data_IF_745472301640
#
_entry.id   IF_745472301640
#
_cell.length_a   1.000
_cell.length_b   1.000
_cell.length_c   1.000
_cell.angle_alpha   90.00
_cell.angle_beta   90.00
_cell.angle_gamma   90.00
#
_symmetry.space_group_name_H-M   'P 1'
#
loop_
_entity.id
_entity.type
_entity.pdbx_description
1 polymer ?
#
# COMPACT_ATOMS: atom_id res chain seq x y z
N UNK A 1 -0.12 -33.93 -14.56
CA UNK A 1 0.01 -34.67 -13.25
C UNK A 1 0.18 -35.79 -12.76
N UNK A 2 1.36 -36.46 -12.67
CA UNK A 2 1.50 -37.11 -12.05
C UNK A 2 1.29 -37.18 -10.34
N UNK A 3 0.83 -38.64 -10.13
CA UNK A 3 0.54 -39.17 -8.40
C UNK A 3 1.86 -38.26 -8.00
N UNK A 4 2.61 -38.45 -8.13
CA UNK A 4 4.08 -37.72 -7.57
C UNK A 4 3.77 -36.19 -6.72
N UNK A 5 3.52 -35.70 -7.92
CA UNK A 5 3.66 -34.29 -8.12
C UNK A 5 2.13 -34.27 -7.51
N UNK A 6 0.89 -34.14 -7.13
CA UNK A 6 -0.36 -34.35 -6.81
C UNK A 6 0.04 -34.11 -5.19
N UNK A 7 1.02 -35.78 -4.94
CA UNK A 7 1.49 -35.64 -3.73
C UNK A 7 2.25 -34.79 -2.54
N UNK A 8 2.87 -33.79 -3.60
CA UNK A 8 4.06 -33.11 -3.14
C UNK A 8 3.31 -31.70 -2.77
N UNK A 9 1.92 -31.51 -4.57
CA UNK A 9 1.32 -30.66 -3.46
C UNK A 9 0.07 -30.38 -2.65
N UNK A 10 0.14 -31.68 -2.81
CA UNK A 10 -1.37 -31.54 -1.39
C UNK A 10 -0.39 -31.65 0.32
N UNK A 11 0.96 -32.12 0.31
CA UNK A 11 1.65 -31.93 1.41
C UNK A 11 2.10 -30.39 1.65
N UNK A 12 2.75 -29.75 0.76
CA UNK A 12 2.53 -28.70 0.87
C UNK A 12 1.90 -27.60 1.02
N UNK A 13 0.12 -28.06 0.86
CA UNK A 13 -1.09 -27.26 1.21
C UNK A 13 -1.65 -27.53 2.59
N UNK A 14 -1.60 -28.94 3.00
CA UNK A 14 -1.19 -29.11 4.32
C UNK A 14 -0.49 -28.28 5.51
N UNK A 15 0.75 -28.56 4.78
CA UNK A 15 1.54 -27.64 5.91
C UNK A 15 1.36 -26.03 6.03
N UNK A 16 0.83 -25.71 4.63
CA UNK A 16 0.89 -24.11 5.00
C UNK A 16 -0.56 -23.84 5.46
N UNK A 17 -1.68 -24.24 5.74
CA UNK A 17 -2.94 -24.35 6.37
C UNK A 17 -2.42 -24.89 7.84
N UNK A 18 -1.94 -26.22 8.31
CA UNK A 18 -1.48 -26.19 9.39
C UNK A 18 -0.85 -25.19 10.45
N UNK A 19 0.01 -23.98 9.47
CA UNK A 19 0.63 -23.24 10.19
C UNK A 19 -0.62 -21.81 10.32
N UNK A 20 -0.97 -21.98 11.75
CA UNK A 20 -2.31 -21.12 12.14
C UNK A 20 -1.51 -20.00 12.54
N UNK A 21 -1.01 -19.04 11.81
CA UNK A 21 -0.47 -17.80 11.89
C UNK A 21 -1.33 -16.87 12.34
N UNK A 22 -1.34 -17.00 14.46
CA UNK A 22 -2.35 -15.69 14.69
C UNK A 22 -2.47 -14.45 14.00
N UNK A 23 -3.76 -13.62 14.46
CA UNK A 23 -4.12 -12.70 13.64
C UNK A 23 -4.68 -12.82 12.21
N UNK A 24 -4.97 -11.84 11.51
CA UNK A 24 -5.75 -11.86 9.83
C UNK A 24 -4.44 -12.14 9.06
N UNK A 25 -4.37 -12.41 7.80
CA UNK A 25 -3.60 -12.50 6.73
C UNK A 25 -3.06 -10.86 6.40
N UNK A 26 -1.34 -11.31 6.32
CA UNK A 26 -0.79 -9.58 6.12
C UNK A 26 -1.74 -8.82 4.25
N UNK A 27 -2.44 -7.82 4.48
CA UNK A 27 -3.28 -7.11 2.84
C UNK A 27 -1.82 -7.04 2.53
N UNK A 28 -1.04 -7.04 2.64
CA UNK A 28 0.57 -6.89 1.08
C UNK A 28 1.30 -7.72 1.78
N UNK A 29 2.24 -7.73 0.54
CA UNK A 29 3.23 -9.14 0.81
C UNK A 29 4.67 -7.99 1.38
N UNK A 30 5.26 -8.22 2.46
CA UNK A 30 6.44 -7.66 3.26
C UNK A 30 7.49 -7.67 2.54
N UNK A 31 7.87 -6.36 1.20
CA UNK A 31 9.50 -6.30 0.65
C UNK A 31 10.42 -6.42 1.24
N UNK A 32 11.70 -6.88 1.64
CA UNK A 32 12.35 -6.40 2.42
C UNK A 32 13.41 -4.93 2.00
N UNK A 33 14.49 -4.99 2.36
CA UNK A 33 15.59 -3.94 1.62
C UNK A 33 15.20 -3.04 0.45
N UNK A 34 13.84 -2.25 1.17
CA UNK A 34 13.65 -0.73 0.80
C UNK A 34 14.21 0.10 1.46
N UNK A 35 14.95 1.25 0.79
CA UNK A 35 15.31 2.64 1.35
C UNK A 35 13.82 3.17 1.87
N UNK A 36 14.43 4.42 2.60
CA UNK A 36 13.67 5.19 3.46
C UNK A 36 12.73 5.70 2.04
N UNK A 37 13.30 6.50 1.23
CA UNK A 37 12.27 6.84 0.16
C UNK A 37 11.33 6.17 -0.64
N UNK A 38 11.77 4.93 -0.74
CA UNK A 38 11.29 3.41 -1.19
C UNK A 38 10.16 3.33 -0.32
N UNK A 39 10.24 3.34 1.05
CA UNK A 39 9.28 3.37 2.19
C UNK A 39 7.97 3.94 2.00
N UNK A 40 8.40 5.30 1.72
CA UNK A 40 7.52 6.42 2.16
C UNK A 40 6.77 6.66 0.53
N UNK A 41 6.97 6.19 -0.50
CA UNK A 41 6.31 5.70 -1.92
C UNK A 41 5.63 4.86 -1.79
N UNK A 42 5.92 3.67 -1.05
CA UNK A 42 5.27 2.19 -1.14
C UNK A 42 4.13 2.27 -0.01
N UNK A 43 3.96 3.17 1.47
CA UNK A 43 2.85 3.42 1.86
C UNK A 43 2.14 4.33 0.94
N UNK A 44 2.34 5.61 0.51
CA UNK A 44 1.68 6.60 -0.31
C UNK A 44 0.98 5.65 -1.57
N UNK A 45 1.60 4.62 -2.41
CA UNK A 45 1.33 4.49 -3.67
C UNK A 45 0.14 3.26 -2.83
N UNK A 46 0.12 3.05 -1.90
CA UNK A 46 -1.32 2.36 -0.71
C UNK A 46 -2.04 2.64 -0.65
N UNK A 47 -2.20 4.11 -1.17
CA UNK A 47 -3.80 4.72 -0.93
C UNK A 47 -4.77 4.76 -2.16
N UNK A 48 -5.54 4.68 -2.17
CA UNK A 48 -7.19 4.81 -2.98
C UNK A 48 -6.26 5.87 -3.88
N UNK A 49 -6.57 5.75 -5.39
CA UNK A 49 -6.12 6.73 -6.32
C UNK A 49 -4.52 7.61 -6.29
N UNK A 50 -3.82 6.87 -5.83
CA UNK A 50 -2.74 7.42 -5.64
C UNK A 50 -1.23 6.04 -6.51
N UNK A 51 -0.88 6.84 -8.10
CA UNK A 51 0.42 5.90 -8.29
C UNK A 51 1.49 6.44 -8.08
N UNK A 52 2.64 6.02 -8.71
CA UNK A 52 4.08 6.45 -7.96
C UNK A 52 4.17 7.59 -8.90
N UNK A 53 3.97 7.47 -10.35
CA UNK A 53 3.90 9.72 -10.02
C UNK A 53 3.29 10.47 -9.40
N UNK A 54 1.73 10.10 -8.32
CA UNK A 54 1.03 11.03 -7.64
C UNK A 54 1.87 11.13 -6.88
N UNK A 55 2.47 9.81 -5.66
CA UNK A 55 2.95 9.48 -4.91
C UNK A 55 4.57 10.22 -4.67
N UNK A 56 5.02 9.98 -6.26
CA UNK A 56 6.75 10.90 -6.12
C UNK A 56 6.03 12.68 -6.09
N UNK A 57 4.70 13.53 -6.37
CA UNK A 57 4.69 14.53 -6.52
C UNK A 57 4.15 14.57 -5.20
N UNK A 58 3.40 13.69 -4.01
CA UNK A 58 3.03 14.42 -3.10
C UNK A 58 4.31 14.73 -2.22
N UNK A 59 5.03 13.66 -2.08
CA UNK A 59 6.67 13.70 -1.24
C UNK A 59 7.34 15.02 -1.82
N UNK A 60 7.14 15.56 -3.39
CA UNK A 60 8.09 16.76 -3.82
C UNK A 60 7.14 18.00 -2.69
N UNK A 61 5.76 18.31 -3.14
CA UNK A 61 5.23 18.67 -2.25
C UNK A 61 5.30 19.14 -1.08
N UNK A 62 5.05 17.94 -0.36
CA UNK A 62 5.12 18.34 1.39
C UNK A 62 6.13 17.68 1.99
N UNK A 63 7.22 16.85 1.23
CA UNK A 63 8.36 16.59 2.29
C UNK A 63 8.52 15.16 2.86
N UNK A 64 7.26 15.44 3.66
CA UNK A 64 7.51 13.82 4.49
C UNK A 64 5.80 12.95 4.51
N UNK A 65 5.75 11.62 5.11
CA UNK A 65 4.79 11.57 5.26
C UNK A 65 3.08 12.06 5.77
N UNK A 66 4.36 12.80 6.92
CA UNK A 66 3.52 13.50 7.76
C UNK A 66 2.51 14.90 7.34
N UNK A 67 3.92 15.32 6.44
CA UNK A 67 3.10 16.64 5.73
C UNK A 67 1.93 16.37 4.50
N UNK A 68 2.22 14.68 3.81
CA UNK A 68 0.90 14.76 3.42
C UNK A 68 -0.33 14.43 4.35
N UNK A 69 -0.48 13.16 5.08
CA UNK A 69 -1.21 13.37 6.32
C UNK A 69 -1.80 14.37 6.87
N UNK A 70 -1.54 15.60 7.06
CA UNK A 70 -2.20 16.64 7.53
C UNK A 70 -2.18 17.89 6.43
N UNK A 71 -1.89 17.27 5.34
CA UNK A 71 -2.54 18.35 4.56
C UNK A 71 -3.98 18.82 4.45
N UNK A 72 -4.40 19.88 4.14
CA UNK A 72 -5.85 20.21 3.91
C UNK A 72 -6.68 19.59 2.71
N UNK A 73 -7.81 19.45 2.56
CA UNK A 73 -8.45 19.35 1.36
C UNK A 73 -8.17 19.91 -0.35
N UNK A 74 -7.81 21.37 0.33
CA UNK A 74 -7.54 22.31 -0.62
C UNK A 74 -6.09 22.06 -1.27
N UNK A 75 -5.16 21.66 -0.20
CA UNK A 75 -3.74 21.26 -0.25
C UNK A 75 -3.84 20.09 -1.12
N UNK A 76 -4.60 19.06 -1.10
CA UNK A 76 -3.90 17.53 -1.86
C UNK A 76 -5.02 18.25 -3.39
N UNK A 77 -5.44 19.07 -3.10
CA UNK A 77 -6.14 19.92 -4.73
C UNK A 77 -5.44 20.29 -5.94
N UNK A 78 -4.04 21.01 -4.66
CA UNK A 78 -3.29 21.50 -5.63
C UNK A 78 -2.17 20.67 -6.59
N UNK A 79 -2.39 19.38 -5.90
CA UNK A 79 -1.48 18.52 -6.75
C UNK A 79 -1.82 17.99 -7.94
N UNK A 80 -1.14 18.05 -8.98
CA UNK A 80 -1.07 17.37 -10.52
C UNK A 80 -1.73 16.24 -10.18
N UNK A 81 -2.86 15.82 -10.76
CA UNK A 81 -3.51 14.77 -10.55
C UNK A 81 -4.22 14.14 -10.04
N UNK A 82 -4.66 14.83 -8.61
CA UNK A 82 -5.69 15.10 -7.73
C UNK A 82 -6.73 16.09 -7.51
N UNK A 83 -7.55 15.82 -8.47
CA UNK A 83 -8.53 16.46 -8.37
C UNK A 83 -9.59 16.34 -7.09
N UNK A 84 -10.71 16.81 -7.23
CA UNK A 84 -11.72 16.97 -6.18
C UNK A 84 -12.34 15.62 -5.59
N UNK A 85 -13.01 14.89 -6.32
CA UNK A 85 -13.11 13.62 -6.18
C UNK A 85 -12.22 12.70 -5.13
N UNK A 86 -10.91 12.76 -5.68
CA UNK A 86 -10.13 11.67 -5.14
C UNK A 86 -9.25 12.42 -3.85
N UNK A 87 -9.19 14.16 -4.19
CA UNK A 87 -9.03 14.69 -2.75
C UNK A 87 -10.08 14.37 -1.20
N UNK A 88 -11.10 14.66 -1.84
CA UNK A 88 -12.04 14.46 -0.55
C UNK A 88 -11.68 12.84 -0.04
N UNK A 89 -11.96 11.38 -1.39
CA UNK A 89 -11.56 10.29 -0.48
C UNK A 89 -10.22 10.26 0.44
N UNK A 90 -9.46 11.12 -0.31
CA UNK A 90 -7.91 10.77 0.44
C UNK A 90 -8.24 11.22 2.21
N UNK A 91 -8.59 12.67 2.05
CA UNK A 91 -8.94 13.22 3.23
C UNK A 91 -10.14 12.43 4.14
N UNK A 92 -10.82 12.07 3.51
CA UNK A 92 -11.58 11.29 4.31
C UNK A 92 -11.45 9.87 4.92
N UNK A 93 -10.21 9.33 4.33
CA UNK A 93 -9.80 8.22 4.65
C UNK A 93 -8.77 8.64 5.69
N UNK A 94 -7.97 9.65 5.31
CA UNK A 94 -6.66 10.33 6.55
C UNK A 94 -7.62 10.58 7.63
N UNK A 95 -8.57 10.99 7.76
CA UNK A 95 -9.21 11.40 8.77
C UNK A 95 -10.75 10.78 9.57
N UNK A 96 -10.51 9.47 8.97
CA UNK A 96 -11.80 8.47 9.60
C UNK A 96 -11.32 7.51 10.82
#
# INVERSE_FOLDING_TARGET
LSPRETALFLAATLKRMSKKKGGPPPLRRKRGGMTVEEQKRFVLEGLPHISSSTAQRLLDEFGTLKGVFSASLEDLKRVKGIGDKKARDLYRLMNS
#
